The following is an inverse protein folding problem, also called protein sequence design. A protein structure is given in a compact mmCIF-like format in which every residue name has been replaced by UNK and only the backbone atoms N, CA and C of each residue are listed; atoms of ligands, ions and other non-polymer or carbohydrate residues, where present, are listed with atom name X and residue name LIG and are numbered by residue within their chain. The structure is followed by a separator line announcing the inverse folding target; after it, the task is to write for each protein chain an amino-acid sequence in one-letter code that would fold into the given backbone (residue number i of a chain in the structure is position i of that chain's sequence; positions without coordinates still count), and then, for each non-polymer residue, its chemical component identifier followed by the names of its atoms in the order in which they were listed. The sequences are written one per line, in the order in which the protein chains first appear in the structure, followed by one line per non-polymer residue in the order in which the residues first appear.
data_IF_455975602671
#
_entry.id   IF_455975602671
#
_cell.length_a   1.000
_cell.length_b   1.000
_cell.length_c   1.000
_cell.angle_alpha   90.00
_cell.angle_beta   90.00
_cell.angle_gamma   90.00
#
_symmetry.space_group_name_H-M   'P 1'
#
loop_
_entity.id
_entity.type
_entity.pdbx_description
1 polymer ?
#
# COMPACT_ATOMS: atom_id res chain seq x y z
N UNK A 1 9.22 -35.63 -12.11
CA UNK A 1 10.23 -34.45 -11.72
C UNK A 1 8.98 -33.48 -12.10
N UNK A 2 8.62 -32.86 -10.87
CA UNK A 2 7.90 -31.83 -10.85
C UNK A 2 8.31 -30.82 -11.46
N UNK A 3 7.18 -30.05 -12.35
CA UNK A 3 7.93 -28.98 -12.85
C UNK A 3 6.56 -27.33 -12.77
N UNK A 4 7.34 -26.60 -13.39
CA UNK A 4 6.39 -25.09 -13.55
C UNK A 4 5.29 -25.29 -14.15
N UNK A 5 5.18 -26.34 -15.38
CA UNK A 5 3.90 -26.70 -15.87
C UNK A 5 2.66 -27.39 -15.16
N UNK A 6 3.28 -28.36 -13.75
CA UNK A 6 2.19 -28.99 -13.30
C UNK A 6 2.03 -27.87 -11.99
N UNK A 7 2.30 -27.33 -11.56
CA UNK A 7 1.74 -26.17 -11.14
C UNK A 7 0.81 -25.33 -11.63
N UNK A 8 1.18 -24.79 -12.96
CA UNK A 8 -0.24 -24.29 -13.71
C UNK A 8 -1.15 -25.07 -13.97
N UNK A 9 -1.00 -26.62 -14.30
CA UNK A 9 -2.09 -27.18 -14.09
C UNK A 9 -3.10 -27.84 -13.26
N UNK A 10 -2.66 -27.72 -11.83
CA UNK A 10 -3.37 -27.91 -10.43
C UNK A 10 -3.73 -26.46 -10.40
N UNK A 11 -3.45 -25.54 -10.58
CA UNK A 11 -4.03 -24.08 -11.08
C UNK A 11 -5.18 -24.12 -11.42
N UNK A 12 -5.29 -24.14 -13.04
CA UNK A 12 -6.28 -24.36 -13.72
C UNK A 12 -7.43 -25.17 -13.37
N UNK A 13 -7.19 -26.47 -12.68
CA UNK A 13 -8.23 -27.50 -11.76
C UNK A 13 -8.20 -26.86 -10.94
N UNK A 14 -8.15 -25.82 -10.13
CA UNK A 14 -8.26 -25.24 -8.78
C UNK A 14 -7.93 -25.86 -7.67
N UNK A 15 -6.84 -26.42 -7.77
CA UNK A 15 -6.42 -27.34 -6.49
C UNK A 15 -5.47 -26.29 -6.18
N UNK A 16 -5.40 -25.42 -5.30
CA UNK A 16 -4.15 -24.29 -5.17
C UNK A 16 -3.39 -24.16 -4.13
N UNK A 17 -4.28 -25.19 -3.39
CA UNK A 17 -3.64 -25.76 -1.94
C UNK A 17 -2.60 -26.82 -2.36
N UNK A 18 -2.68 -27.54 -3.49
CA UNK A 18 -1.87 -28.56 -3.82
C UNK A 18 -0.52 -28.07 -4.97
N UNK A 19 -1.07 -27.33 -5.77
CA UNK A 19 -0.21 -25.88 -6.31
C UNK A 19 0.35 -25.39 -5.57
N UNK A 20 0.28 -24.93 -4.76
CA UNK A 20 1.20 -24.54 -3.33
C UNK A 20 2.04 -25.35 -2.88
N UNK A 21 1.56 -26.22 -2.29
CA UNK A 21 2.54 -27.53 -1.31
C UNK A 21 3.71 -27.67 -2.90
N UNK A 22 3.20 -27.71 -3.95
CA UNK A 22 4.49 -28.39 -5.23
C UNK A 22 5.23 -27.18 -5.81
N UNK A 23 4.98 -25.55 -5.76
CA UNK A 23 5.54 -24.86 -5.70
C UNK A 23 6.86 -24.39 -4.26
N UNK A 24 6.27 -24.64 -3.38
CA UNK A 24 7.14 -24.53 -1.89
C UNK A 24 8.47 -24.91 -2.32
N UNK A 25 7.47 -26.82 -1.99
CA UNK A 25 8.70 -27.77 -2.22
C UNK A 25 9.99 -27.74 -3.54
N UNK A 26 9.16 -27.72 -4.65
CA UNK A 26 10.56 -27.04 -5.55
C UNK A 26 11.55 -25.68 -5.53
N UNK A 27 10.69 -25.12 -4.33
CA UNK A 27 11.48 -23.46 -4.36
C UNK A 27 12.17 -24.35 -3.03
N UNK A 28 11.91 -24.92 -2.60
CA UNK A 28 13.12 -25.47 -1.00
C UNK A 28 14.47 -26.04 -1.96
N UNK A 29 14.36 -26.72 -2.83
CA UNK A 29 15.20 -27.18 -3.89
C UNK A 29 16.25 -26.00 -4.93
N UNK A 30 15.22 -24.94 -5.29
CA UNK A 30 15.76 -24.21 -6.41
C UNK A 30 15.06 -22.77 -5.52
N UNK A 31 15.42 -21.95 -4.90
CA UNK A 31 15.19 -21.20 -4.34
C UNK A 31 15.16 -19.80 -5.29
N UNK A 32 15.89 -20.07 -6.15
CA UNK A 32 16.27 -18.34 -6.82
C UNK A 32 15.56 -18.88 -8.48
N UNK A 33 14.87 -19.77 -8.49
CA UNK A 33 14.80 -19.95 -10.11
C UNK A 33 13.04 -19.13 -9.84
N UNK A 34 13.26 -17.95 -11.02
CA UNK A 34 12.55 -17.02 -10.96
C UNK A 34 10.86 -17.46 -11.75
N UNK A 35 10.97 -18.68 -12.20
CA UNK A 35 9.70 -19.24 -12.97
C UNK A 35 8.76 -19.63 -12.03
N UNK A 36 9.36 -20.35 -10.74
CA UNK A 36 9.33 -21.06 -9.57
C UNK A 36 8.30 -19.58 -8.78
N UNK A 37 9.29 -19.10 -8.61
CA UNK A 37 8.70 -17.84 -8.21
C UNK A 37 7.66 -16.80 -8.62
N UNK A 38 7.41 -17.02 -9.75
CA UNK A 38 6.81 -16.48 -10.73
C UNK A 38 5.25 -17.75 -10.60
N UNK A 39 5.33 -18.53 -10.59
CA UNK A 39 4.65 -19.87 -10.66
C UNK A 39 3.60 -19.79 -9.01
N UNK A 40 4.54 -19.27 -8.02
CA UNK A 40 4.14 -19.36 -6.82
C UNK A 40 3.29 -18.29 -6.36
N UNK A 41 3.54 -16.89 -6.80
CA UNK A 41 3.22 -15.64 -6.80
C UNK A 41 1.62 -15.84 -7.37
N UNK A 42 1.63 -16.85 -8.73
CA UNK A 42 0.36 -16.49 -9.27
C UNK A 42 -0.47 -17.55 -8.20
N UNK A 43 -0.35 -18.39 -7.82
CA UNK A 43 -0.77 -19.45 -7.02
C UNK A 43 -1.66 -19.01 -6.05
N UNK A 44 -0.65 -17.96 -5.00
CA UNK A 44 -0.72 -17.04 -4.41
C UNK A 44 -2.22 -16.03 -4.13
N UNK A 45 -1.78 -15.22 -5.79
CA UNK A 45 -3.15 -14.89 -5.69
C UNK A 45 -4.09 -15.44 -6.15
N UNK A 46 -4.20 -16.50 -6.65
CA UNK A 46 -5.57 -17.08 -6.87
C UNK A 46 -6.07 -17.32 -5.25
N UNK A 47 -5.45 -17.69 -4.34
CA UNK A 47 -6.15 -18.18 -3.35
C UNK A 47 -6.38 -16.76 -2.48
N UNK A 48 -5.54 -15.42 -2.80
CA UNK A 48 -6.20 -14.45 -2.12
C UNK A 48 -7.42 -14.06 -2.61
N UNK A 49 -7.62 -14.73 -4.06
CA UNK A 49 -8.93 -14.34 -4.93
C UNK A 49 -10.18 -15.52 -3.82
N UNK A 50 -9.90 -16.18 -3.35
CA UNK A 50 -10.84 -16.71 -2.77
C UNK A 50 -10.87 -16.73 -1.35
N UNK A 51 -10.16 -16.30 -0.80
CA UNK A 51 -10.46 -15.58 0.62
C UNK A 51 -11.12 -14.47 0.49
N UNK A 52 -10.49 -13.20 -0.56
CA UNK A 52 -11.42 -12.34 -0.47
C UNK A 52 -12.48 -12.85 -0.73
N UNK A 53 -12.89 -13.60 -1.69
CA UNK A 53 -14.64 -13.63 -2.47
C UNK A 53 -15.51 -14.43 -1.42
N UNK A 54 -15.06 -14.96 -0.18
CA UNK A 54 -15.43 -15.77 1.23
C UNK A 54 -15.88 -14.84 1.85
N UNK A 55 -14.86 -13.46 2.06
CA UNK A 55 -14.71 -12.24 3.02
C UNK A 55 -13.28 -12.68 4.22
N UNK A 56 -12.98 -13.49 3.67
CA UNK A 56 -12.16 -14.10 4.68
C UNK A 56 -11.05 -13.10 5.12
N UNK A 57 -11.17 -12.42 6.01
CA UNK A 57 -10.05 -11.42 5.76
C UNK A 57 -9.07 -11.47 6.37
N UNK A 58 -8.65 -12.55 7.57
CA UNK A 58 -7.81 -13.10 8.25
C UNK A 58 -6.75 -14.09 7.15
N UNK A 59 -7.18 -14.70 6.51
CA UNK A 59 -6.66 -15.35 5.67
C UNK A 59 -6.68 -15.27 3.88
N UNK A 60 -6.97 -14.02 4.33
CA UNK A 60 -6.77 -12.64 2.89
C UNK A 60 -4.83 -11.97 3.41
N UNK A 61 -5.15 -11.50 4.41
CA UNK A 61 -3.36 -10.74 5.48
C UNK A 61 -2.73 -12.04 5.27
N UNK A 62 -2.83 -12.88 5.59
CA UNK A 62 -2.01 -14.33 5.74
C UNK A 62 -1.03 -14.15 4.45
N UNK A 63 -2.29 -14.66 3.60
CA UNK A 63 -1.91 -15.38 2.08
C UNK A 63 -0.89 -13.93 1.35
N UNK A 64 -2.13 -12.56 1.73
CA UNK A 64 -1.17 -11.45 1.02
C UNK A 64 0.53 -11.26 1.54
N UNK A 65 0.21 -11.43 2.90
CA UNK A 65 1.81 -10.94 3.23
C UNK A 65 3.18 -12.29 2.97
N UNK A 66 2.44 -13.23 2.21
CA UNK A 66 3.51 -14.23 1.74
C UNK A 66 3.66 -13.60 0.25
N UNK A 67 2.32 -13.72 -0.79
CA UNK A 67 2.27 -13.14 -1.83
C UNK A 67 3.39 -12.13 -2.41
N UNK A 68 3.70 -11.21 -1.08
CA UNK A 68 4.53 -9.80 -1.63
C UNK A 68 6.15 -9.72 -1.74
N UNK A 69 6.29 -11.16 -0.90
CA UNK A 69 7.58 -12.02 -0.63
C UNK A 69 7.96 -12.61 -2.07
N UNK A 70 7.19 -13.23 -2.51
CA UNK A 70 7.08 -13.95 -4.25
C UNK A 70 6.86 -13.26 -5.41
N UNK A 71 6.32 -12.53 -5.05
CA UNK A 71 6.15 -11.13 -6.44
C UNK A 71 7.20 -10.55 -7.09
N UNK A 72 7.41 -11.05 -8.12
CA UNK A 72 8.62 -10.33 -8.64
C UNK A 72 8.43 -8.92 -9.18
N UNK A 73 9.49 -7.87 -9.31
CA UNK A 73 9.52 -6.46 -9.69
C UNK A 73 8.82 -6.84 -11.33
N UNK A 74 9.00 -7.22 -12.56
CA UNK A 74 8.74 -7.69 -13.41
C UNK A 74 6.91 -7.98 -13.67
N UNK A 75 6.83 -8.63 -13.00
CA UNK A 75 5.07 -8.82 -12.73
C UNK A 75 4.21 -7.92 -12.59
N UNK A 76 4.34 -6.54 -13.27
CA UNK A 76 3.11 -5.42 -13.41
C UNK A 76 1.67 -5.84 -13.14
N UNK A 77 1.63 -6.89 -14.37
CA UNK A 77 0.01 -7.14 -13.99
C UNK A 77 -0.35 -7.92 -12.78
N UNK A 78 0.51 -8.47 -11.99
CA UNK A 78 -0.15 -9.36 -10.82
C UNK A 78 -0.01 -8.25 -9.61
N UNK A 79 1.17 -7.66 -9.66
CA UNK A 79 1.16 -6.01 -8.87
C UNK A 79 0.32 -5.37 -8.40
N UNK A 80 -0.48 -5.01 -10.25
CA UNK A 80 -1.74 -4.21 -10.06
C UNK A 80 -3.16 -5.20 -10.26
N UNK A 81 -3.17 -6.11 -9.87
CA UNK A 81 -3.89 -6.96 -9.61
C UNK A 81 -4.06 -7.22 -7.83
N UNK A 82 -2.86 -7.65 -7.06
CA UNK A 82 -2.69 -7.32 -6.15
C UNK A 82 -2.63 -6.07 -5.25
N UNK A 83 -2.55 -5.06 -5.90
CA UNK A 83 -3.02 -3.89 -5.39
C UNK A 83 -4.41 -3.29 -5.57
N UNK A 84 -4.71 -4.18 -6.37
CA UNK A 84 -6.42 -3.74 -6.39
C UNK A 84 -7.44 -4.39 -5.86
N UNK A 85 -7.09 -5.54 -5.01
CA UNK A 85 -7.70 -6.56 -4.35
C UNK A 85 -7.24 -6.50 -3.06
N UNK A 86 -6.10 -5.84 -2.82
CA UNK A 86 -5.44 -5.14 -1.26
C UNK A 86 -6.67 -3.68 -1.30
N UNK A 87 -6.80 -2.92 -2.29
CA UNK A 87 -7.61 -1.52 -2.04
C UNK A 87 -9.51 -2.54 -1.85
N UNK A 88 -9.66 -3.20 -2.46
CA UNK A 88 -11.01 -3.64 -2.62
C UNK A 88 -11.32 -3.84 -0.95
N UNK A 89 -10.28 -5.31 -0.37
CA UNK A 89 -10.46 -5.58 0.80
C UNK A 89 -10.32 -4.67 1.99
N UNK A 90 -9.63 -3.47 1.90
CA UNK A 90 -9.53 -2.03 3.45
C UNK A 90 -10.87 -1.64 2.42
N UNK A 91 -11.14 -1.03 1.74
CA UNK A 91 -12.59 -0.80 1.20
C UNK A 91 -13.76 -1.50 2.16
N UNK A 92 -13.74 -2.71 2.11
CA UNK A 92 -15.31 -3.60 3.48
C UNK A 92 -14.54 -3.39 4.48
N UNK A 93 -13.25 -3.75 5.11
CA UNK A 93 -12.94 -3.11 6.36
C UNK A 93 -12.97 -1.37 6.72
N UNK A 94 -13.06 -0.75 5.97
CA UNK A 94 -13.98 0.56 6.22
C UNK A 94 -15.56 0.53 6.46
N UNK A 95 -16.03 -0.18 5.37
CA UNK A 95 -17.84 -0.23 5.22
C UNK A 95 -17.74 -0.85 6.53
N UNK A 96 -17.48 -1.79 7.45
CA UNK A 96 -17.24 -2.75 8.17
C UNK A 96 -17.01 -2.03 9.79
N UNK A 97 -16.39 -0.86 9.68
CA UNK A 97 -15.98 -0.18 10.44
C UNK A 97 -14.73 -0.95 11.27
N UNK A 98 -14.18 -1.61 11.09
CA UNK A 98 -12.60 -2.19 11.19
C UNK A 98 -11.42 -1.56 10.48
N UNK A 99 -11.69 -0.25 11.47
CA UNK A 99 -9.97 0.27 10.74
C UNK A 99 -9.21 0.15 11.28
N UNK A 100 -8.76 -0.59 12.35
CA UNK A 100 -7.40 -0.99 12.82
C UNK A 100 -7.22 -2.66 11.50
N UNK A 101 -7.85 -3.29 11.44
CA UNK A 101 -7.87 -4.04 10.11
C UNK A 101 -7.52 -3.50 9.05
N UNK A 102 -8.24 -2.47 8.52
CA UNK A 102 -8.02 -1.65 7.89
C UNK A 102 -7.20 -1.02 7.16
N UNK A 103 -5.95 -0.65 8.25
CA UNK A 103 -4.94 -0.24 8.30
C UNK A 103 -3.44 -0.69 7.68
N UNK A 104 -4.17 -2.25 8.74
CA UNK A 104 -2.86 -3.37 9.14
C UNK A 104 -2.74 -3.85 7.71
N UNK A 105 -3.79 -4.20 7.27
CA UNK A 105 -3.89 -4.24 5.19
C UNK A 105 -3.19 -3.39 4.18
N UNK A 106 -3.37 -1.99 4.89
CA UNK A 106 -2.98 -1.01 4.12
C UNK A 106 -1.36 -0.73 3.84
N UNK A 107 -0.50 -1.61 5.26
CA UNK A 107 0.59 -1.53 5.48
C UNK A 107 0.98 -2.64 4.75
N UNK A 108 0.65 -3.84 3.92
CA UNK A 108 1.18 -4.54 3.11
C UNK A 108 1.30 -3.97 1.95
N UNK A 109 1.02 -3.01 1.42
CA UNK A 109 1.64 -2.39 0.37
C UNK A 109 2.79 -1.84 0.53
N UNK A 110 3.60 -2.40 1.52
CA UNK A 110 5.24 -1.82 1.61
C UNK A 110 5.95 -3.28 0.66
N UNK A 111 5.35 -3.67 0.58
CA UNK A 111 5.87 -5.70 0.23
C UNK A 111 5.52 -5.27 -1.84
N UNK A 112 4.74 -4.74 -1.78
CA UNK A 112 4.49 -4.42 -3.45
C UNK A 112 5.73 -3.98 -4.16
N UNK A 113 6.14 -4.49 -5.34
CA UNK A 113 7.69 -3.98 -5.72
C UNK A 113 7.66 -3.31 -7.17
N UNK A 114 6.40 -2.13 -6.94
CA UNK A 114 6.41 -1.54 -8.61
C UNK A 114 7.53 -1.16 -9.24
N UNK A 115 7.70 -1.20 -10.49
CA UNK A 115 8.76 -0.39 -11.42
C UNK A 115 8.60 0.90 -11.22
N UNK A 116 10.18 1.39 -11.37
CA UNK A 116 10.46 3.13 -10.45
C UNK A 116 9.99 3.66 -11.42
N UNK A 117 10.01 3.15 -12.93
CA UNK A 117 9.91 4.38 -14.36
C UNK A 117 8.43 3.95 -14.72
N UNK A 118 7.65 3.28 -14.10
CA UNK A 118 6.31 3.20 -14.54
C UNK A 118 5.50 3.81 -13.31
N UNK A 119 3.92 4.00 -13.43
CA UNK A 119 3.35 4.89 -12.97
C UNK A 119 2.40 3.84 -12.22
N UNK A 120 2.32 3.98 -10.88
CA UNK A 120 2.21 3.21 -9.66
C UNK A 120 0.27 2.85 -10.29
N UNK A 121 -0.14 1.51 -10.10
CA UNK A 121 -1.34 1.60 -9.87
C UNK A 121 -2.47 2.25 -9.58
N UNK A 122 -3.44 2.32 -10.20
CA UNK A 122 -4.96 2.89 -9.94
C UNK A 122 -4.98 2.77 -8.14
N UNK A 123 -5.00 1.33 -7.73
CA UNK A 123 -5.19 1.38 -6.59
C UNK A 123 -4.28 1.28 -5.45
N UNK A 124 -3.28 2.25 -5.72
CA UNK A 124 -2.26 2.47 -4.59
C UNK A 124 -2.81 3.71 -4.72
N UNK A 125 -3.03 4.49 -5.63
CA UNK A 125 -3.63 5.87 -5.39
C UNK A 125 -5.51 5.69 -4.34
N UNK A 126 -5.59 5.07 -4.72
CA UNK A 126 -6.86 4.78 -4.11
C UNK A 126 -6.61 4.83 -2.59
N UNK A 127 -5.97 3.90 -2.53
CA UNK A 127 -4.86 3.46 -0.61
C UNK A 127 -4.70 4.94 -0.12
N UNK A 128 -4.57 5.97 -0.86
CA UNK A 128 -4.22 7.41 -0.11
C UNK A 128 -5.47 7.69 0.05
N UNK A 129 -6.34 7.96 -0.80
CA UNK A 129 -7.46 8.78 -0.37
C UNK A 129 -8.79 7.73 0.59
N UNK A 130 -8.32 7.02 0.64
CA UNK A 130 -9.14 5.92 1.67
C UNK A 130 -8.28 6.65 3.23
N UNK A 131 -6.51 6.45 3.11
CA UNK A 131 -6.41 7.09 4.24
C UNK A 131 -6.93 8.20 4.82
N UNK A 132 -6.13 9.42 3.54
CA UNK A 132 -7.07 10.82 3.78
C UNK A 132 -8.08 11.03 4.46
N UNK A 133 -9.30 10.48 3.70
CA UNK A 133 -10.69 10.15 4.68
C UNK A 133 -10.75 9.68 5.91
N UNK A 134 -10.40 8.97 6.22
CA UNK A 134 -10.25 8.10 7.67
C UNK A 134 -8.75 8.20 8.24
N UNK A 135 -8.38 9.48 8.45
CA UNK A 135 -7.15 9.75 9.11
C UNK A 135 -7.13 9.74 10.78
N UNK A 136 -8.44 9.81 10.81
CA UNK A 136 -8.43 9.66 12.08
C UNK A 136 -9.26 8.81 12.70
N UNK A 137 -9.32 8.02 12.22
CA UNK A 137 -9.75 6.11 12.88
C UNK A 137 -8.72 5.56 12.62
N UNK A 138 -7.66 5.46 11.37
CA UNK A 138 -6.86 4.61 11.33
C UNK A 138 -5.77 4.80 12.27
N UNK A 139 -5.58 3.96 12.88
CA UNK A 139 -4.01 3.90 14.24
C UNK A 139 -2.74 4.35 13.70
N UNK A 140 -2.47 3.85 12.80
CA UNK A 140 -1.26 3.79 12.45
C UNK A 140 -1.37 4.57 10.65
N UNK A 141 -2.08 5.78 10.76
CA UNK A 141 -1.98 6.50 9.81
C UNK A 141 -0.71 7.30 9.02
N UNK A 142 -0.02 7.83 10.01
CA UNK A 142 1.42 8.21 10.01
C UNK A 142 2.39 7.31 9.66
N UNK A 143 2.27 6.17 10.17
CA UNK A 143 2.98 4.73 9.50
C UNK A 143 2.53 4.60 8.31
N UNK A 144 1.75 4.21 7.48
CA UNK A 144 0.85 4.44 6.28
C UNK A 144 1.37 5.32 5.77
N UNK A 145 1.34 6.73 5.46
CA UNK A 145 2.09 7.62 4.98
C UNK A 145 3.35 7.55 4.96
N UNK A 146 3.96 6.91 5.79
CA UNK A 146 5.88 7.10 5.96
C UNK A 146 5.74 5.81 4.69
N UNK A 147 5.19 5.28 4.78
CA UNK A 147 5.19 3.31 3.71
C UNK A 147 5.14 3.61 2.39
N UNK A 148 3.97 4.58 2.38
CA UNK A 148 3.31 5.20 0.92
C UNK A 148 4.32 6.05 0.77
N UNK A 149 4.87 7.14 1.23
CA UNK A 149 5.66 7.80 0.82
C UNK A 149 5.25 9.27 -0.24
N UNK A 150 4.86 10.21 0.47
CA UNK A 150 4.46 11.36 0.17
C UNK A 150 5.36 11.96 -1.77
N UNK A 151 6.40 11.53 -1.58
CA UNK A 151 7.00 11.34 -3.32
C UNK A 151 6.57 10.66 -4.58
N UNK A 152 5.62 9.76 -3.98
CA UNK A 152 4.91 9.37 -5.16
C UNK A 152 3.60 10.17 -6.00
N UNK A 153 3.07 11.41 -4.82
CA UNK A 153 1.97 12.38 -5.52
C UNK A 153 2.29 12.51 -6.65
N UNK A 154 1.58 12.50 -7.68
CA UNK A 154 1.27 12.72 -9.54
C UNK A 154 1.31 14.19 -8.98
N UNK A 155 1.65 15.13 -10.12
CA UNK A 155 1.33 16.34 -10.43
C UNK A 155 -0.32 16.64 -9.85
N UNK A 156 -1.23 15.60 -10.43
CA UNK A 156 -2.45 16.09 -10.80
C UNK A 156 -2.84 16.43 -9.23
N UNK A 157 -2.19 15.80 -7.92
CA UNK A 157 -2.71 15.85 -6.63
C UNK A 157 -2.31 16.93 -6.08
N UNK A 158 -1.47 17.88 -6.77
CA UNK A 158 -0.95 19.08 -6.22
C UNK A 158 -2.45 20.35 -6.75
N UNK A 159 -3.07 19.89 -7.76
CA UNK A 159 -4.00 21.05 -8.39
C UNK A 159 -5.44 21.03 -7.32
N UNK A 160 -5.85 22.36 -7.32
CA UNK A 160 -6.76 22.74 -6.49
C UNK A 160 -8.21 23.33 -7.40
N UNK A 161 -9.41 22.38 -6.98
CA UNK A 161 -10.37 22.91 -7.80
C UNK A 161 -11.52 23.88 -6.41
N UNK A 162 -11.48 24.89 -6.65
CA UNK A 162 -12.27 25.63 -6.30
C UNK A 162 -10.91 26.19 -5.29
N UNK A 163 -11.75 25.98 -4.14
CA UNK A 163 -11.48 26.46 -2.59
C UNK A 163 -11.22 25.56 -1.58
N UNK A 164 -11.00 24.21 -2.21
CA UNK A 164 -11.01 23.24 -1.41
C UNK A 164 -9.32 22.97 -1.61
N UNK A 165 -8.78 22.51 -0.29
CA UNK A 165 -7.31 22.00 -0.54
C UNK A 165 -7.42 20.60 -1.66
N UNK A 166 -5.94 21.14 -2.35
CA UNK A 166 -5.59 19.85 -2.85
C UNK A 166 -5.48 18.66 -2.61
N UNK A 167 -5.42 17.03 -2.64
CA UNK A 167 -4.81 15.89 -2.37
C UNK A 167 -3.49 15.91 -1.51
N UNK A 168 -2.85 16.70 -2.14
CA UNK A 168 -1.20 16.84 -1.67
C UNK A 168 -1.19 17.49 -0.77
N UNK A 169 -2.16 19.08 -0.74
CA UNK A 169 -2.43 20.15 0.69
C UNK A 169 -2.81 19.15 1.19
N UNK A 170 -3.90 18.61 1.39
CA UNK A 170 -4.94 17.80 2.52
C UNK A 170 -3.91 16.59 3.25
N UNK A 171 -3.16 15.74 2.16
CA UNK A 171 -2.39 14.95 3.13
C UNK A 171 -1.23 15.50 4.04
N UNK A 172 -0.60 16.49 3.11
CA UNK A 172 0.64 17.07 3.99
C UNK A 172 0.03 17.55 5.45
N UNK A 173 -1.01 18.66 5.22
CA UNK A 173 -1.55 19.31 6.37
C UNK A 173 -1.95 17.92 7.83
N UNK A 174 -2.69 16.91 7.56
CA UNK A 174 -3.22 15.84 8.07
C UNK A 174 -1.58 15.36 8.98
N UNK A 175 -0.68 14.86 8.40
CA UNK A 175 0.57 14.54 8.70
C UNK A 175 1.05 15.36 9.75
N UNK A 176 1.41 16.42 9.11
CA UNK A 176 1.18 17.59 10.65
C UNK A 176 0.21 18.04 11.63
N UNK A 177 -0.68 18.06 11.65
CA UNK A 177 -1.79 17.42 12.58
C UNK A 177 -1.36 16.59 13.71
N UNK A 178 -1.21 15.17 12.98
CA UNK A 178 -0.78 14.01 13.56
C UNK A 178 0.68 14.31 14.14
N UNK A 179 1.56 14.91 13.83
CA UNK A 179 2.89 15.09 14.60
C UNK A 179 2.57 16.39 15.48
N UNK A 180 1.71 17.18 15.15
CA UNK A 180 1.56 17.99 16.20
C UNK A 180 1.18 17.39 17.54
N UNK A 181 -0.16 16.40 17.42
CA UNK A 181 -0.87 16.08 19.04
C UNK A 181 0.28 15.04 19.46
N UNK A 182 1.16 14.15 18.84
CA UNK A 182 2.14 13.95 19.46
C UNK A 182 3.95 14.47 19.00
N UNK A 183 3.31 16.02 19.70
CA UNK A 183 4.84 16.95 19.60
C UNK A 183 6.02 16.61 20.27
N UNK A 184 5.82 15.93 22.04
CA UNK A 184 6.75 15.83 22.67
C UNK A 184 7.99 14.53 22.28
N UNK A 185 6.81 13.42 21.20
CA UNK A 185 7.42 12.03 21.20
C UNK A 185 8.60 12.35 19.85
N UNK A 186 8.27 13.13 18.67
CA UNK A 186 8.81 13.12 17.78
C UNK A 186 9.40 14.42 16.99
N UNK A 187 10.19 15.31 18.33
CA UNK A 187 10.34 16.49 17.57
C UNK A 187 12.19 16.53 16.63
N UNK A 188 13.06 15.22 16.42
CA UNK A 188 13.74 15.27 15.29
C UNK A 188 12.84 15.12 13.81
N UNK A 189 11.57 14.28 14.31
CA UNK A 189 10.64 13.81 13.30
C UNK A 189 9.84 15.32 12.40
N UNK A 190 9.71 16.35 13.48
CA UNK A 190 9.21 17.12 13.04
C UNK A 190 9.94 18.51 12.39
N UNK A 191 11.20 18.39 12.81
CA UNK A 191 12.35 19.35 12.16
C UNK A 191 12.19 18.91 10.86
N UNK A 192 12.47 17.40 10.59
CA UNK A 192 13.08 16.78 9.50
C UNK A 192 11.94 17.39 8.63
N UNK A 193 10.49 16.91 8.88
CA UNK A 193 9.10 17.23 8.26
C UNK A 193 8.55 18.37 7.95
N UNK A 194 9.48 19.70 9.02
CA UNK A 194 9.13 21.71 8.38
C UNK A 194 10.22 21.59 7.17
N UNK A 195 11.50 20.56 6.96
CA UNK A 195 12.12 21.31 5.82
C UNK A 195 11.31 20.89 4.70
N UNK A 196 10.68 19.41 5.09
CA UNK A 196 9.79 19.21 4.00
C UNK A 196 8.76 20.16 3.44
N UNK A 197 7.99 20.99 4.63
CA UNK A 197 7.24 21.94 4.11
C UNK A 197 7.61 23.27 3.84
N UNK A 198 9.04 23.40 3.80
CA UNK A 198 9.81 24.49 3.62
C UNK A 198 10.02 24.55 1.99
N UNK A 199 10.32 22.88 1.67
CA UNK A 199 10.52 22.62 -0.16
C UNK A 199 9.46 23.08 -0.38
N UNK A 200 8.30 22.63 0.16
CA UNK A 200 7.12 22.30 -0.55
C UNK A 200 5.99 23.41 -0.89
N UNK A 201 6.11 24.50 0.04
CA UNK A 201 6.22 25.82 -0.19
C UNK A 201 6.95 26.75 -1.17
N UNK A 202 7.98 26.33 -1.12
CA UNK A 202 8.73 27.09 -2.42
C UNK A 202 8.43 26.81 -3.84
N UNK A 203 7.46 25.59 -3.80
CA UNK A 203 7.10 25.24 -5.46
C UNK A 203 5.76 25.39 -5.25
N UNK A 204 4.51 25.61 -3.86
CA UNK A 204 3.48 25.97 -4.26
C UNK A 204 2.83 26.85 -2.99
N UNK A 205 3.34 28.12 -2.96
CA UNK A 205 3.14 29.53 -1.79
C UNK A 205 2.03 29.46 -1.68
N UNK A 206 1.07 28.91 -2.99
CA UNK A 206 -0.56 29.38 -2.10
C UNK A 206 -0.98 28.53 -1.63
N UNK A 207 -0.61 27.18 -0.68
CA UNK A 207 -0.71 26.02 0.24
C UNK A 207 -1.15 27.24 1.39
N UNK A 208 -1.99 28.03 1.72
CA UNK A 208 -2.37 28.61 2.92
C UNK A 208 -2.57 28.17 4.07
N UNK A 209 -3.01 26.47 4.20
CA UNK A 209 -2.83 25.55 5.06
C UNK A 209 -1.71 25.33 5.47
N UNK A 210 -0.95 24.81 5.01
CA UNK A 210 0.51 24.58 5.26
C UNK A 210 1.07 25.73 5.78
N UNK A 211 1.17 27.03 5.03
CA UNK A 211 1.83 28.07 5.72
C UNK A 211 1.26 27.94 7.07
N UNK A 212 0.10 27.87 7.59
CA UNK A 212 -0.21 28.08 8.85
C UNK A 212 0.36 27.11 9.35
N UNK A 213 0.54 25.76 9.23
CA UNK A 213 0.67 24.70 10.23
C UNK A 213 1.75 24.62 10.21
N UNK A 214 2.72 24.81 8.98
CA UNK A 214 4.39 24.97 9.42
C UNK A 214 5.02 25.81 10.39
N UNK A 215 4.01 27.08 10.59
CA UNK A 215 4.52 27.77 11.84
C UNK A 215 4.11 27.42 13.67
N UNK A 216 2.97 26.48 12.95
CA UNK A 216 2.78 25.53 14.56
C UNK A 216 3.96 24.64 14.88
N UNK A 217 4.62 23.80 13.99
CA UNK A 217 5.47 22.65 14.53
C UNK A 217 6.63 23.31 14.55
N UNK A 218 6.96 25.15 14.67
CA UNK A 218 8.20 25.88 14.86
C UNK A 218 8.43 26.20 15.98
N UNK A 219 7.01 26.72 16.52
CA UNK A 219 6.66 27.26 17.80
C UNK A 219 6.30 26.21 18.47
#
# INVERSE_FOLDING_TARGET
MYSVTEIYQLREEGKYQEAFITARRLLELSPNDESLQAAMAWVLYDMIKVAADENNIDSFEELFSVFVEYVPLEADKLQQMGCYILYNMVERCITKQDYKKANDLMLLIEGLKFHPDKERPHGFYQLLEVAVAFSQQLPEFLKFIKVWRLQNLLPKHYQQYGEAMSIAEKVHWLVGQHLLQKKNDNEEVINAYVKQLDLLLSRYPHFKHITKLRAKLVE
#
